data_IF_412305782951
#
_entry.id   IF_412305782951
#
_cell.length_a   1.000
_cell.length_b   1.000
_cell.length_c   1.000
_cell.angle_alpha   90.00
_cell.angle_beta   90.00
_cell.angle_gamma   90.00
#
_symmetry.space_group_name_H-M   'P 1'
#
loop_
_entity.id
_entity.type
_entity.pdbx_description
1 polymer ?
#
# COMPACT_ATOMS: atom_id res chain seq x y z
N UNK A 1 14.95 8.80 -12.09
CA UNK A 1 14.32 9.29 -10.23
C UNK A 1 13.51 8.11 -10.07
N UNK A 2 13.55 7.56 -9.20
CA UNK A 2 13.01 6.45 -8.06
C UNK A 2 11.67 6.90 -8.44
N UNK A 3 10.35 6.25 -8.88
CA UNK A 3 8.80 6.51 -8.74
C UNK A 3 8.43 5.31 -8.03
N UNK A 4 8.73 4.98 -6.83
CA UNK A 4 7.82 4.14 -6.16
C UNK A 4 6.81 4.83 -5.91
N UNK A 5 5.72 3.69 -5.12
CA UNK A 5 4.63 4.39 -5.00
C UNK A 5 4.83 4.88 -3.68
N UNK A 6 5.95 4.21 -2.68
CA UNK A 6 6.33 5.01 -1.85
C UNK A 6 6.92 6.62 -1.50
N UNK A 7 7.58 6.70 -2.70
CA UNK A 7 7.95 8.24 -2.44
C UNK A 7 6.62 9.14 -3.31
N UNK A 8 6.03 8.68 -3.90
CA UNK A 8 4.50 9.68 -4.14
C UNK A 8 3.94 9.40 -3.43
N UNK A 9 3.10 8.22 -2.31
CA UNK A 9 2.90 7.98 -1.53
C UNK A 9 3.33 10.09 -0.48
N UNK A 10 4.84 9.36 0.04
CA UNK A 10 5.24 10.61 0.84
C UNK A 10 5.29 12.19 0.20
N UNK A 11 5.05 12.25 -0.90
CA UNK A 11 4.54 14.07 -1.26
C UNK A 11 2.97 14.05 -1.23
N UNK A 12 2.67 13.16 -1.65
CA UNK A 12 1.02 13.41 -1.83
C UNK A 12 0.11 13.40 -1.16
N UNK A 13 0.09 12.27 -0.19
CA UNK A 13 -0.96 12.16 0.65
C UNK A 13 -0.63 12.19 2.07
N UNK A 14 0.53 11.86 2.43
CA UNK A 14 0.80 12.24 4.05
C UNK A 14 2.16 12.80 4.21
N UNK A 15 2.02 13.61 5.30
CA UNK A 15 3.67 13.94 5.70
C UNK A 15 3.72 12.90 6.91
N UNK A 16 5.32 12.28 6.25
CA UNK A 16 5.69 11.26 6.77
C UNK A 16 6.66 12.04 7.92
N UNK A 17 6.51 11.52 9.42
CA UNK A 17 7.62 12.11 10.23
C UNK A 17 8.88 11.73 9.86
N UNK A 18 10.30 12.94 9.77
CA UNK A 18 11.09 12.65 9.16
C UNK A 18 11.90 11.46 10.21
N UNK A 19 12.90 10.34 10.01
CA UNK A 19 13.64 9.17 10.51
C UNK A 19 15.27 9.54 10.55
N UNK A 20 15.84 9.67 11.90
CA UNK A 20 17.04 9.92 11.87
C UNK A 20 18.00 8.42 11.98
N UNK A 21 17.70 7.85 12.57
CA UNK A 21 18.02 6.27 12.78
C UNK A 21 17.54 5.12 11.92
N UNK A 22 16.85 5.30 11.02
CA UNK A 22 15.92 4.27 10.31
C UNK A 22 16.01 4.65 8.86
N UNK A 23 16.11 4.02 8.05
CA UNK A 23 15.82 4.56 6.36
C UNK A 23 15.05 3.43 5.84
N UNK A 24 13.81 3.48 5.04
CA UNK A 24 12.56 2.82 4.65
C UNK A 24 13.15 3.36 2.65
N UNK A 25 13.31 2.27 1.90
CA UNK A 25 13.16 2.23 0.57
C UNK A 25 13.06 1.03 0.21
N UNK A 26 12.00 1.62 -0.74
CA UNK A 26 10.94 0.50 -1.03
C UNK A 26 9.97 -0.20 0.07
N UNK A 27 10.70 -1.78 0.21
CA UNK A 27 9.72 -2.53 1.72
C UNK A 27 11.36 -2.70 2.48
N UNK A 28 12.50 -2.43 2.09
CA UNK A 28 14.21 -2.46 2.93
C UNK A 28 13.69 -1.77 3.98
N UNK A 29 13.92 -2.03 5.15
CA UNK A 29 13.70 -1.00 6.59
C UNK A 29 15.94 -1.68 7.14
N UNK A 30 16.27 -0.46 7.28
CA UNK A 30 17.66 -0.54 7.36
C UNK A 30 17.77 0.55 8.90
N UNK A 31 18.36 0.43 9.70
CA UNK A 31 19.01 0.98 11.25
C UNK A 31 20.16 0.74 11.28
N UNK A 32 20.61 2.33 11.61
CA UNK A 32 21.81 2.63 11.63
C UNK A 32 21.94 3.22 13.53
N UNK A 33 22.21 2.38 14.15
CA UNK A 33 22.64 3.13 15.65
C UNK A 33 23.43 2.55 16.01
N UNK A 34 24.31 3.57 16.93
CA UNK A 34 25.48 3.28 17.75
C UNK A 34 25.76 3.12 19.31
N UNK A 35 24.39 3.18 19.60
CA UNK A 35 24.61 3.34 21.62
C UNK A 35 23.03 2.33 21.66
N UNK A 36 22.88 2.11 23.07
CA UNK A 36 21.72 1.68 23.22
C UNK A 36 20.29 2.65 23.00
N UNK A 37 20.78 4.06 23.57
CA UNK A 37 19.65 5.35 23.69
C UNK A 37 19.81 5.89 22.24
N UNK A 38 20.12 5.02 21.54
CA UNK A 38 19.69 5.02 20.15
C UNK A 38 19.05 4.39 19.42
N UNK A 39 19.46 2.61 20.00
CA UNK A 39 18.65 1.53 19.56
C UNK A 39 17.16 2.01 20.10
N UNK A 40 17.23 2.39 21.48
CA UNK A 40 15.33 2.65 21.57
C UNK A 40 14.73 3.96 21.16
N UNK A 41 15.76 4.74 20.35
CA UNK A 41 15.19 5.57 19.59
C UNK A 41 14.86 5.09 17.93
N UNK A 42 15.14 4.58 17.90
CA UNK A 42 15.32 3.83 16.64
C UNK A 42 13.72 3.05 16.45
N UNK A 43 13.60 2.80 17.75
CA UNK A 43 12.35 1.39 17.96
C UNK A 43 10.86 2.46 17.85
N UNK A 44 11.05 3.32 18.50
CA UNK A 44 10.00 4.52 18.56
C UNK A 44 9.85 5.25 17.03
N UNK A 45 10.65 5.61 16.10
CA UNK A 45 10.72 5.79 15.11
C UNK A 45 10.14 4.60 13.74
N UNK A 46 10.36 3.67 14.20
CA UNK A 46 9.94 2.50 13.09
C UNK A 46 8.42 2.32 14.25
N UNK A 47 7.89 2.84 15.10
CA UNK A 47 6.75 2.32 15.38
C UNK A 47 5.80 3.10 15.41
N UNK A 48 6.44 4.44 14.80
CA UNK A 48 5.53 5.53 14.28
C UNK A 48 5.38 5.67 13.39
N UNK A 49 6.48 5.15 12.16
CA UNK A 49 5.79 5.02 10.76
C UNK A 49 5.52 3.30 10.41
N UNK A 50 5.44 2.55 11.56
CA UNK A 50 4.22 1.47 11.25
C UNK A 50 2.69 1.55 11.47
N UNK A 51 2.30 3.17 12.36
CA UNK A 51 1.21 3.41 12.24
C UNK A 51 1.02 4.17 11.27
N UNK A 52 1.87 4.89 10.85
CA UNK A 52 1.63 5.97 9.44
C UNK A 52 1.07 4.88 8.22
N UNK A 53 1.84 4.11 7.95
CA UNK A 53 1.93 2.90 7.22
C UNK A 53 0.72 2.34 7.22
N UNK A 54 0.08 2.04 8.43
CA UNK A 54 -0.97 1.65 8.56
C UNK A 54 -2.34 1.99 8.80
N UNK A 55 -2.23 3.29 8.75
CA UNK A 55 -3.48 4.38 8.11
C UNK A 55 -3.62 4.69 6.45
N UNK A 56 -2.52 4.98 6.11
CA UNK A 56 -1.95 4.50 4.14
C UNK A 56 -3.10 2.98 4.16
N UNK A 57 -2.66 1.96 4.56
CA UNK A 57 -3.27 0.65 4.26
C UNK A 57 -4.68 0.77 4.44
N UNK A 58 -5.20 1.62 5.91
CA UNK A 58 -6.73 2.13 5.59
C UNK A 58 -7.38 2.63 4.55
N UNK A 59 -6.79 3.39 4.07
CA UNK A 59 -7.13 4.56 2.94
C UNK A 59 -7.09 3.09 1.53
N UNK A 60 -6.19 2.46 1.33
CA UNK A 60 -5.89 1.81 0.28
C UNK A 60 -7.24 0.75 0.18
N UNK A 61 -7.55 -0.08 1.23
CA UNK A 61 -8.40 -0.62 1.96
C UNK A 61 -9.84 -0.19 1.28
N UNK A 62 -10.32 0.94 1.65
CA UNK A 62 -11.65 1.87 1.06
C UNK A 62 -11.38 2.00 -0.02
N UNK A 63 -10.23 2.38 -0.90
CA UNK A 63 -10.33 2.05 -2.44
C UNK A 63 -10.75 1.03 -2.82
N UNK A 64 -9.90 0.00 -2.82
CA UNK A 64 -9.90 -1.66 -3.23
C UNK A 64 -11.70 -1.52 -2.86
N UNK A 65 -12.07 -1.55 -1.66
CA UNK A 65 -13.54 -1.62 -1.95
C UNK A 65 -14.41 -0.96 -2.67
N UNK A 66 -14.16 0.21 -2.73
CA UNK A 66 -14.88 1.24 -4.04
C UNK A 66 -14.63 0.54 -5.06
N UNK A 67 -13.35 0.15 -5.46
CA UNK A 67 -13.26 -0.27 -6.93
C UNK A 67 -13.93 -1.61 -7.07
N UNK A 68 -13.49 -2.60 -6.46
CA UNK A 68 -14.75 -3.38 -6.03
C UNK A 68 -16.11 -3.50 -6.45
N UNK A 69 -16.85 -2.62 -5.91
CA UNK A 69 -18.27 -1.76 -5.77
C UNK A 69 -18.45 -1.46 -7.14
N UNK A 70 -17.49 -0.47 -7.71
CA UNK A 70 -17.78 0.13 -8.98
C UNK A 70 -17.90 -0.88 -9.87
N UNK A 71 -16.54 -1.53 -9.76
CA UNK A 71 -16.78 -2.81 -11.38
C UNK A 71 -18.09 -3.72 -11.09
N UNK A 72 -18.63 -4.49 -9.88
CA UNK A 72 -19.45 -5.06 -9.73
C UNK A 72 -21.28 -4.49 -10.47
N UNK A 73 -21.07 -2.92 -10.43
CA UNK A 73 -21.91 -2.07 -10.43
C UNK A 73 -22.08 -2.06 -12.41
N UNK A 74 -21.08 -2.20 -12.77
CA UNK A 74 -20.45 -1.78 -14.00
C UNK A 74 -21.16 -2.90 -14.84
N UNK A 75 -20.59 -4.18 -14.47
CA UNK A 75 -20.59 -5.58 -14.71
C UNK A 75 -22.23 -5.68 -14.71
N UNK A 76 -23.26 -5.48 -13.77
CA UNK A 76 -24.40 -5.77 -13.72
C UNK A 76 -24.77 -5.13 -14.68
N UNK A 77 -24.35 -3.65 -14.72
CA UNK A 77 -25.41 -2.92 -15.92
C UNK A 77 -25.12 -3.31 -16.95
N UNK A 78 -23.68 -3.42 -17.39
CA UNK A 78 -23.59 -4.49 -18.47
C UNK A 78 -24.46 -5.64 -19.32
N UNK A 79 -24.64 -6.49 -18.06
CA UNK A 79 -25.66 -7.63 -18.09
C UNK A 79 -26.73 -7.73 -18.49
N UNK A 80 -27.31 -6.48 -17.40
CA UNK A 80 -28.50 -5.82 -17.91
C UNK A 80 -29.00 -5.72 -18.94
N UNK A 81 -28.26 -4.77 -19.54
CA UNK A 81 -27.86 -4.29 -21.13
C UNK A 81 -28.04 -5.13 -22.09
N UNK A 82 -27.46 -6.35 -22.00
CA UNK A 82 -26.81 -7.59 -23.01
C UNK A 82 -28.38 -8.02 -22.33
N UNK A 83 -29.14 -8.31 -21.79
CA UNK A 83 -30.38 -9.29 -21.61
C UNK A 83 -31.37 -8.14 -22.15
N UNK A 84 -31.41 -6.71 -22.01
CA UNK A 84 -32.30 -6.33 -23.14
C UNK A 84 -32.18 -5.95 -24.18
N UNK A 85 -31.36 -5.98 -24.69
CA UNK A 85 -30.68 -6.01 -26.18
C UNK A 85 -30.54 -6.95 -27.21
N UNK A 86 -30.03 -8.00 -26.25
CA UNK A 86 -30.23 -9.41 -27.04
C UNK A 86 -29.03 -9.17 -28.18
N UNK A 87 -29.21 -8.94 -28.91
CA UNK A 87 -27.72 -9.11 -30.34
C UNK A 87 -26.83 -7.83 -29.84
N UNK A 88 -26.88 -7.14 -29.20
CA UNK A 88 -25.82 -6.23 -29.15
C UNK A 88 -25.20 -6.96 -27.93
N UNK A 89 -25.17 -7.80 -27.51
CA UNK A 89 -24.25 -8.39 -26.22
C UNK A 89 -22.79 -8.38 -26.77
N UNK A 90 -21.98 -8.83 -28.04
CA UNK A 90 -21.31 -8.69 -28.38
C UNK A 90 -20.38 -7.74 -28.46
N UNK A 91 -21.01 -6.55 -28.92
CA UNK A 91 -20.89 -5.22 -28.79
C UNK A 91 -20.26 -4.35 -27.79
N UNK A 92 -20.83 -4.75 -26.66
CA UNK A 92 -20.93 -4.41 -25.27
C UNK A 92 -19.71 -5.36 -24.68
N UNK A 93 -19.72 -6.30 -24.75
CA UNK A 93 -18.41 -7.18 -24.42
C UNK A 93 -17.10 -6.34 -24.83
N UNK A 94 -16.95 -5.94 -26.61
CA UNK A 94 -16.23 -5.58 -26.96
C UNK A 94 -15.80 -3.77 -26.13
N UNK A 95 -16.68 -3.20 -26.28
CA UNK A 95 -17.37 -1.86 -25.16
C UNK A 95 -16.10 -2.04 -23.76
N UNK A 96 -16.88 -3.22 -23.27
CA UNK A 96 -15.95 -3.76 -21.97
C UNK A 96 -14.87 -4.11 -22.01
N UNK A 97 -14.61 -4.21 -23.00
CA UNK A 97 -12.37 -4.86 -22.99
C UNK A 97 -11.82 -3.06 -23.30
N UNK A 98 -12.89 -2.50 -23.81
CA UNK A 98 -11.83 -1.55 -24.39
C UNK A 98 -11.77 -0.34 -22.73
N UNK A 99 -12.52 -0.13 -22.00
CA UNK A 99 -13.03 0.25 -21.06
C UNK A 99 -12.00 -0.46 -19.95
N UNK A 100 -11.52 -1.56 -20.24
CA UNK A 100 -10.39 -2.00 -18.84
C UNK A 100 -8.88 -1.40 -19.09
N UNK A 101 -9.18 -0.40 -20.26
CA UNK A 101 -7.65 0.27 -20.12
C UNK A 101 -7.25 1.80 -19.42
N UNK A 102 -8.51 2.08 -19.03
CA UNK A 102 -8.99 3.17 -18.06
C UNK A 102 -8.49 2.87 -16.86
N UNK A 103 -7.70 3.64 -15.98
CA UNK A 103 -6.85 3.51 -14.80
C UNK A 103 -7.75 4.02 -13.92
N UNK A 104 -8.84 4.41 -13.92
CA UNK A 104 -9.54 5.04 -12.92
C UNK A 104 -9.96 3.85 -11.39
N UNK A 105 -10.13 2.98 -12.13
CA UNK A 105 -10.11 1.91 -11.05
C UNK A 105 -9.35 0.59 -11.13
N UNK A 106 -7.65 0.99 -11.21
CA UNK A 106 -6.80 -0.07 -11.06
C UNK A 106 -6.54 -0.98 -9.91
N UNK A 107 -7.33 -1.60 -9.34
CA UNK A 107 -7.37 -2.60 -8.56
C UNK A 107 -6.17 -3.68 -8.23
N UNK A 108 -5.50 -3.75 -9.46
CA UNK A 108 -4.20 -4.33 -9.57
C UNK A 108 -3.35 -3.46 -8.64
N UNK A 109 -3.19 -2.30 -9.18
CA UNK A 109 -2.44 -1.37 -8.71
C UNK A 109 -2.52 -1.00 -6.99
N UNK A 110 -4.02 -1.24 -6.71
CA UNK A 110 -4.20 -0.87 -5.03
C UNK A 110 -3.47 -2.18 -4.80
N UNK A 111 -3.96 -3.44 -4.87
CA UNK A 111 -3.67 -4.58 -3.93
C UNK A 111 -2.56 -4.75 -4.19
N UNK A 112 -1.11 -4.55 -5.69
CA UNK A 112 0.52 -4.23 -5.46
C UNK A 112 1.06 -3.26 -4.04
N UNK A 113 0.12 -2.31 -4.51
CA UNK A 113 0.38 -1.30 -2.89
C UNK A 113 0.05 -1.70 -1.71
N UNK A 114 -0.95 -2.56 -1.49
CA UNK A 114 -1.53 -3.19 -0.55
C UNK A 114 -0.37 -4.31 -0.04
N UNK A 115 0.09 -4.74 -0.85
CA UNK A 115 1.12 -5.78 -0.88
C UNK A 115 2.58 -5.54 -0.32
N UNK A 116 2.57 -3.96 -0.84
CA UNK A 116 3.85 -2.95 -0.32
C UNK A 116 3.36 -2.91 1.19
N UNK A 117 2.87 -2.29 1.50
CA UNK A 117 2.36 -1.87 2.90
C UNK A 117 2.48 -2.95 3.75
N UNK A 118 1.76 -4.26 3.32
CA UNK A 118 1.90 -5.21 4.46
C UNK A 118 3.57 -5.61 4.45
N UNK A 119 4.39 -5.90 3.12
CA UNK A 119 5.83 -6.29 3.64
C UNK A 119 6.40 -5.34 4.33
N UNK A 120 6.23 -4.13 4.02
CA UNK A 120 6.77 -2.74 5.20
C UNK A 120 6.62 -2.78 6.27
N UNK A 121 5.48 -2.86 6.64
CA UNK A 121 4.88 -3.76 8.20
C UNK A 121 5.29 -4.29 8.70
N UNK A 122 5.56 -5.71 7.93
CA UNK A 122 6.56 -6.89 8.36
C UNK A 122 7.73 -6.54 8.28
N UNK A 123 8.86 -6.05 7.99
CA UNK A 123 10.11 -5.75 7.95
C UNK A 123 10.01 -4.61 8.81
N UNK A 124 9.70 -3.43 9.44
CA UNK A 124 9.52 -2.64 10.66
C UNK A 124 9.64 -3.84 12.05
N UNK A 125 8.47 -4.82 11.91
CA UNK A 125 8.27 -5.58 13.19
C UNK A 125 9.28 -6.20 13.36
N UNK A 126 10.34 -7.01 12.04
CA UNK A 126 11.28 -7.55 12.44
C UNK A 126 12.86 -6.78 12.87
N UNK A 127 12.49 -5.91 12.28
CA UNK A 127 13.87 -5.08 12.62
C UNK A 127 13.70 -4.46 13.88
N UNK A 128 12.46 -4.51 14.54
CA UNK A 128 12.11 -4.06 15.94
C UNK A 128 12.42 -5.12 17.06
N UNK A 129 12.02 -6.44 16.69
CA UNK A 129 12.71 -7.86 17.13
C UNK A 129 13.83 -7.89 17.36
N UNK A 130 14.66 -7.64 16.38
CA UNK A 130 16.21 -7.59 16.47
C UNK A 130 16.99 -6.42 16.98
N UNK A 131 16.87 -5.77 16.84
CA UNK A 131 17.07 -4.13 17.66
C UNK A 131 17.05 -4.52 19.38
N UNK A 132 15.78 -5.17 19.49
CA UNK A 132 15.23 -5.69 20.69
C UNK A 132 15.75 -6.35 21.78
N UNK A 133 16.27 -7.50 20.51
CA UNK A 133 17.41 -8.93 21.05
C UNK A 133 18.57 -7.87 21.42
N UNK A 134 19.25 -7.16 20.75
CA UNK A 134 20.83 -6.87 20.75
C UNK A 134 20.51 -5.97 21.81
N UNK A 135 19.72 -5.52 22.21
CA UNK A 135 19.05 -4.30 23.46
C UNK A 135 19.34 -5.66 24.53
N UNK A 136 18.70 -6.79 25.00
CA UNK A 136 18.34 -7.54 25.78
C UNK A 136 19.78 -8.07 26.06
N UNK A 137 20.73 -8.26 24.65
CA UNK A 137 21.74 -8.80 25.21
C UNK A 137 23.15 -7.87 25.54
N UNK A 138 22.99 -6.56 25.47
CA UNK A 138 24.29 -6.01 25.88
C UNK A 138 23.40 -5.60 27.13
N UNK A 139 22.36 -5.74 27.84
CA UNK A 139 21.59 -5.38 29.46
C UNK A 139 22.36 -6.31 30.44
#
# INVERSE_FOLDING_TARGET
MRRDTWGRFDRQDMKLTPMRFTTIEGTEVTVQVNSPADAKRAIKELRHRKKEVGLHRRVLLRQHKAAQKEQLRTERQSADRARRRGLIASVVKVASLFRKDKPLHDIDAIEQELQMTDEVMHNIDACILQIEGKLILQS
#
